data_IF_608727022942
#
_entry.id   IF_608727022942
#
_cell.length_a   1.000
_cell.length_b   1.000
_cell.length_c   1.000
_cell.angle_alpha   90.00
_cell.angle_beta   90.00
_cell.angle_gamma   90.00
#
_symmetry.space_group_name_H-M   'P 1'
#
loop_
_entity.id
_entity.type
_entity.pdbx_description
1 polymer ?
#
# COMPACT_ATOMS: atom_id res chain seq x y z
N UNK A 1 2.86 7.45 -4.76
CA UNK A 1 3.53 6.74 -6.18
C UNK A 1 2.57 5.85 -6.92
N UNK A 2 1.78 6.47 -8.26
CA UNK A 2 1.04 5.45 -9.21
C UNK A 2 1.92 4.17 -9.93
N UNK A 3 1.68 2.98 -9.12
CA UNK A 3 1.83 1.58 -9.91
C UNK A 3 1.05 1.36 -11.09
N UNK A 4 1.50 0.45 -12.16
CA UNK A 4 1.18 -0.11 -12.65
C UNK A 4 1.50 -1.37 -13.22
N UNK A 5 0.90 -2.41 -12.81
CA UNK A 5 1.60 -3.61 -12.37
C UNK A 5 1.17 -4.37 -13.75
N UNK A 6 1.95 -5.24 -14.79
CA UNK A 6 2.14 -5.75 -15.52
C UNK A 6 1.07 -6.99 -15.71
N UNK A 7 0.70 -7.76 -14.60
CA UNK A 7 0.27 -8.71 -14.61
C UNK A 7 -1.04 -8.63 -13.61
N UNK A 8 -2.19 -9.70 -13.38
CA UNK A 8 -3.17 -9.78 -12.39
C UNK A 8 -2.61 -10.21 -10.94
N UNK A 9 -1.59 -10.40 -10.95
CA UNK A 9 -1.03 -11.39 -9.92
C UNK A 9 -1.23 -10.41 -8.27
N UNK A 10 -1.46 -9.31 -8.58
CA UNK A 10 -1.49 -8.33 -7.22
C UNK A 10 -3.27 -8.51 -7.30
N UNK A 11 -4.02 -8.63 -8.11
CA UNK A 11 -5.43 -8.72 -7.52
C UNK A 11 -5.87 -9.82 -7.06
N UNK A 12 -5.36 -10.91 -8.10
CA UNK A 12 -5.56 -12.68 -7.11
C UNK A 12 -5.29 -12.49 -6.01
N UNK A 13 -3.94 -12.54 -5.45
CA UNK A 13 -3.60 -12.31 -4.20
C UNK A 13 -4.49 -11.81 -3.24
N UNK A 14 -4.57 -10.38 -3.74
CA UNK A 14 -5.87 -9.31 -2.61
C UNK A 14 -7.40 -9.99 -2.49
N UNK A 15 -7.79 -11.35 -4.09
CA UNK A 15 -8.75 -12.00 -4.02
C UNK A 15 -9.02 -13.05 -2.62
N UNK A 16 -7.42 -13.78 -3.18
CA UNK A 16 -7.30 -14.79 -2.33
C UNK A 16 -7.09 -14.86 -0.82
N UNK A 17 -6.95 -13.55 -0.86
CA UNK A 17 -6.70 -12.86 1.26
C UNK A 17 -8.01 -12.87 1.72
N UNK A 18 -8.58 -11.93 0.57
CA UNK A 18 -10.10 -11.66 1.20
C UNK A 18 -11.04 -12.88 1.26
N UNK A 19 -10.69 -13.67 0.87
CA UNK A 19 -11.42 -15.04 0.49
C UNK A 19 -11.07 -15.87 2.02
N UNK A 20 -9.83 -16.19 1.74
CA UNK A 20 -9.07 -16.75 3.55
C UNK A 20 -9.39 -15.94 4.74
N UNK A 21 -9.29 -14.56 4.47
CA UNK A 21 -9.60 -13.75 5.99
C UNK A 21 -11.33 -14.08 6.19
N UNK A 22 -12.06 -13.91 5.41
CA UNK A 22 -13.44 -14.05 5.27
C UNK A 22 -14.03 -15.15 5.84
N UNK A 23 -13.09 -16.61 5.63
CA UNK A 23 -13.57 -18.04 6.36
C UNK A 23 -12.68 -17.98 8.10
N UNK A 24 -12.18 -17.11 8.18
CA UNK A 24 -11.25 -17.34 9.34
C UNK A 24 -11.73 -16.61 10.29
N UNK A 25 -11.57 -17.30 12.00
CA UNK A 25 -12.01 -16.46 13.75
C UNK A 25 -11.26 -15.27 13.59
N UNK A 26 -10.53 -14.35 12.83
CA UNK A 26 -9.75 -13.46 12.26
C UNK A 26 -10.38 -12.34 12.55
N UNK A 27 -10.27 -11.33 13.10
CA UNK A 27 -11.01 -9.83 13.12
C UNK A 27 -11.02 -9.26 11.39
N UNK A 28 -12.12 -8.97 10.85
CA UNK A 28 -12.30 -8.90 10.03
C UNK A 28 -12.38 -7.27 9.56
N UNK A 29 -11.17 -6.82 8.97
CA UNK A 29 -11.72 -5.47 8.74
C UNK A 29 -10.75 -5.14 7.43
N UNK A 30 -10.24 -5.63 6.84
CA UNK A 30 -9.92 -5.60 5.27
C UNK A 30 -11.04 -5.31 4.59
N UNK A 31 -10.91 -3.86 3.91
CA UNK A 31 -11.64 -3.00 2.92
C UNK A 31 -12.87 -2.57 3.56
N UNK A 32 -13.18 -2.58 4.93
CA UNK A 32 -14.12 -1.83 6.24
C UNK A 32 -14.00 -0.24 5.31
N UNK A 33 -13.59 0.25 4.92
CA UNK A 33 -13.62 1.41 3.72
C UNK A 33 -13.40 1.85 2.94
N UNK A 34 -12.47 0.84 2.00
CA UNK A 34 -12.43 1.08 0.56
C UNK A 34 -12.02 -0.30 -0.11
N UNK A 35 -12.19 -0.75 -0.96
CA UNK A 35 -11.86 -1.79 -1.80
C UNK A 35 -10.31 -1.51 -2.42
N UNK A 36 -9.11 -2.12 -1.78
CA UNK A 36 -7.77 -2.05 -2.33
C UNK A 36 -7.99 -2.50 -3.66
N UNK A 37 -7.71 -1.21 -4.48
CA UNK A 37 -7.87 -1.97 -6.02
C UNK A 37 -6.75 -1.36 -7.01
N UNK A 38 -5.84 -0.20 -6.56
CA UNK A 38 -4.67 -0.04 -7.13
C UNK A 38 -3.70 -0.13 -6.78
N UNK A 39 -2.36 -0.70 -7.64
CA UNK A 39 -1.23 -0.75 -7.11
C UNK A 39 -0.71 0.84 -6.76
N UNK A 40 -0.11 0.52 -5.53
CA UNK A 40 0.93 2.62 -4.76
C UNK A 40 1.15 2.19 -4.20
N UNK A 41 2.54 2.84 -3.93
CA UNK A 41 3.67 3.55 -2.58
C UNK A 41 3.13 4.61 -2.27
N UNK A 42 2.95 4.60 -0.54
CA UNK A 42 2.86 5.36 -0.04
C UNK A 42 4.08 6.36 0.20
N UNK A 43 4.12 7.83 -0.21
CA UNK A 43 5.36 8.08 0.26
C UNK A 43 5.58 9.38 1.28
N UNK A 44 4.47 9.78 1.47
CA UNK A 44 3.94 10.80 2.26
C UNK A 44 2.84 10.55 3.24
N UNK A 45 2.61 10.98 4.54
CA UNK A 45 1.77 10.80 5.67
C UNK A 45 0.93 12.18 6.29
N UNK A 46 0.82 12.97 6.05
CA UNK A 46 0.06 14.18 7.11
C UNK A 46 -0.41 13.71 8.13
N UNK A 47 0.50 14.28 9.58
CA UNK A 47 -0.04 14.32 10.83
C UNK A 47 -0.87 15.46 11.34
N UNK A 48 -1.16 16.33 10.37
CA UNK A 48 -1.56 17.53 11.14
C UNK A 48 -1.94 18.44 9.68
N UNK A 49 -3.19 19.16 10.17
CA UNK A 49 -3.31 19.93 8.65
C UNK A 49 -2.63 20.24 7.82
N UNK A 50 -2.88 20.48 6.42
CA UNK A 50 -2.04 20.88 5.76
C UNK A 50 -2.05 22.27 5.33
N UNK A 51 -1.22 23.10 5.34
CA UNK A 51 -1.25 24.83 5.17
C UNK A 51 -0.42 25.19 3.60
N UNK A 52 0.26 24.42 3.69
CA UNK A 52 1.16 25.04 1.69
C UNK A 52 0.42 24.26 0.69
N UNK A 53 -1.12 24.38 0.58
CA UNK A 53 -1.79 23.89 -0.72
C UNK A 53 -1.15 23.99 -1.79
N UNK A 54 -0.77 25.05 -2.22
CA UNK A 54 -0.45 25.86 -3.67
C UNK A 54 0.70 25.19 -3.91
N UNK A 55 1.81 25.11 -2.91
CA UNK A 55 3.28 24.88 -3.46
C UNK A 55 3.25 23.05 -3.68
N UNK A 56 2.51 22.75 -2.64
CA UNK A 56 2.53 20.96 -2.69
C UNK A 56 1.71 20.72 -4.45
N UNK A 57 0.58 21.37 -4.39
CA UNK A 57 -0.17 20.92 -5.97
C UNK A 57 0.88 21.80 -6.93
N UNK A 58 1.73 22.46 -7.09
CA UNK A 58 3.02 22.58 -7.96
C UNK A 58 3.71 21.28 -8.00
N UNK A 59 4.41 20.57 -6.89
CA UNK A 59 5.29 20.06 -6.37
C UNK A 59 4.22 18.27 -7.26
N UNK A 60 2.98 18.35 -6.86
CA UNK A 60 2.47 16.80 -7.69
C UNK A 60 1.90 16.75 -9.00
N UNK A 61 2.06 18.27 -9.81
CA UNK A 61 2.16 18.27 -11.18
C UNK A 61 3.40 17.89 -11.94
N UNK A 62 4.22 18.38 -11.22
CA UNK A 62 5.57 17.91 -11.74
C UNK A 62 5.85 16.43 -11.66
N UNK A 63 5.67 16.15 -11.20
CA UNK A 63 5.58 14.58 -10.61
C UNK A 63 3.76 13.49 -11.26
N UNK A 64 3.14 14.01 -11.81
CA UNK A 64 2.03 13.28 -12.22
C UNK A 64 2.27 12.54 -13.33
N UNK A 65 2.90 12.40 -14.56
CA UNK A 65 3.85 11.73 -15.59
C UNK A 65 4.81 11.86 -15.35
N UNK A 66 5.65 11.60 -13.74
CA UNK A 66 7.41 11.76 -14.10
C UNK A 66 7.21 9.76 -13.77
N UNK A 67 8.24 9.35 -14.41
CA UNK A 67 8.80 7.63 -14.76
C UNK A 67 9.55 7.51 -13.43
N UNK A 68 9.09 7.05 -12.55
CA UNK A 68 9.64 6.15 -11.31
C UNK A 68 10.44 5.42 -11.05
N UNK A 69 10.52 4.86 -12.45
CA UNK A 69 10.74 3.08 -12.64
C UNK A 69 10.34 2.07 -12.78
N UNK A 70 10.80 0.87 -12.74
CA UNK A 70 10.46 -0.28 -12.56
C UNK A 70 10.87 -1.19 -11.30
N UNK A 71 9.84 -2.00 -10.92
CA UNK A 71 10.98 -2.67 -9.37
C UNK A 71 10.26 -4.70 -9.91
N UNK A 72 10.83 -5.15 -9.48
CA UNK A 72 10.60 -6.71 -9.64
C UNK A 72 10.57 -6.91 -7.91
N UNK A 73 8.73 -7.28 -7.95
CA UNK A 73 8.65 -8.17 -6.27
C UNK A 73 9.11 -9.61 -6.09
N UNK A 74 10.10 -9.93 -5.08
CA UNK A 74 11.04 -10.86 -4.79
C UNK A 74 10.15 -11.53 -3.95
N UNK A 75 9.75 -10.74 -3.10
CA UNK A 75 9.25 -10.97 -1.65
C UNK A 75 8.12 -10.46 -1.36
N UNK A 76 7.23 -11.06 -0.17
CA UNK A 76 6.10 -10.97 0.45
C UNK A 76 6.40 -10.88 2.16
N UNK A 77 6.11 -9.65 2.49
CA UNK A 77 6.04 -9.55 4.33
C UNK A 77 4.48 -9.62 4.96
N UNK A 78 4.71 -10.51 5.97
CA UNK A 78 3.41 -10.24 6.63
C UNK A 78 4.22 -9.70 8.14
N UNK A 79 3.13 -8.04 8.21
CA UNK A 79 3.81 -7.17 9.17
C UNK A 79 2.51 -6.73 10.09
N UNK A 80 3.10 -6.66 11.52
CA UNK A 80 2.39 -5.69 12.60
C UNK A 80 2.53 -4.09 12.21
N UNK A 81 1.75 -3.45 12.76
CA UNK A 81 2.59 -1.93 12.26
C UNK A 81 1.23 -1.26 13.02
N UNK A 82 1.19 -0.19 13.01
CA UNK A 82 0.55 1.20 13.57
C UNK A 82 -0.10 1.94 12.53
N UNK A 83 -1.26 2.56 12.33
CA UNK A 83 -1.72 3.09 11.10
C UNK A 83 -0.96 3.88 10.39
N UNK A 84 0.19 4.43 10.59
CA UNK A 84 0.79 5.59 9.91
C UNK A 84 2.44 4.40 9.85
N UNK A 85 2.54 3.01 9.42
CA UNK A 85 3.54 2.50 9.39
C UNK A 85 4.68 3.08 9.85
N UNK A 86 4.50 4.23 11.08
CA UNK A 86 6.39 4.03 11.59
C UNK A 86 7.00 3.22 12.29
N UNK A 87 8.24 3.61 11.53
CA UNK A 87 9.51 2.49 11.70
C UNK A 87 9.76 1.68 12.79
N UNK A 88 9.57 2.51 14.29
CA UNK A 88 9.20 1.76 14.98
C UNK A 88 7.92 1.11 16.44
N UNK A 89 7.32 1.24 14.30
CA UNK A 89 5.79 0.35 15.42
C UNK A 89 5.98 -1.08 14.57
N UNK A 90 6.57 -1.15 13.42
CA UNK A 90 6.78 -2.32 12.38
C UNK A 90 7.49 -3.39 12.55
N UNK A 91 6.89 -4.02 12.77
CA UNK A 91 7.48 -5.97 13.35
C UNK A 91 6.97 -6.87 11.86
N UNK A 92 8.09 -7.24 11.23
CA UNK A 92 8.05 -8.20 10.17
C UNK A 92 7.86 -9.67 11.06
N UNK A 93 6.63 -10.19 10.65
CA UNK A 93 6.18 -11.65 11.09
C UNK A 93 6.63 -12.50 10.58
N UNK A 94 6.30 -12.60 9.18
CA UNK A 94 6.78 -13.61 8.33
C UNK A 94 7.41 -13.24 7.12
N UNK A 95 8.18 -13.77 6.71
CA UNK A 95 8.52 -13.45 4.85
C UNK A 95 8.30 -14.46 3.75
N UNK A 96 8.06 -14.14 2.85
CA UNK A 96 7.62 -15.40 1.70
C UNK A 96 8.48 -14.84 0.33
N UNK A 97 9.13 -15.44 0.12
CA UNK A 97 9.92 -15.57 -1.67
C UNK A 97 9.44 -15.69 -2.24
N UNK A 98 8.82 -15.26 -3.96
CA UNK A 98 8.10 -15.11 -4.91
C UNK A 98 8.71 -15.60 -5.86
#
# INVERSE_FOLDING_TARGET
>A
IQGFPQQQVLDELRNDMRTVFKASPLQQSIDKRYSLQTAHITVVRFRKPFTAKEEFLKILHNFKDYDFGETTINELELVYNDWYLRDNFVKTLVRFKV
#
